data_IF_613987173511
#
_entry.id   IF_613987173511
#
_cell.length_a   1.000
_cell.length_b   1.000
_cell.length_c   1.000
_cell.angle_alpha   90.00
_cell.angle_beta   90.00
_cell.angle_gamma   90.00
#
_symmetry.space_group_name_H-M   'P 1'
#
loop_
_entity.id
_entity.type
_entity.pdbx_description
1 polymer ?
#
# COMPACT_ATOMS: atom_id res chain seq x y z
N UNK A 1 1.52 24.11 -9.87
CA UNK A 1 2.71 23.92 -9.98
C UNK A 1 2.28 22.36 -9.04
N UNK A 2 3.42 21.04 -9.57
CA UNK A 2 3.43 19.97 -9.59
C UNK A 2 4.69 19.97 -7.88
N UNK A 3 4.47 19.57 -6.77
CA UNK A 3 5.98 19.77 -5.71
C UNK A 3 6.52 18.29 -5.93
N UNK A 4 7.77 18.34 -5.54
CA UNK A 4 8.86 17.36 -5.67
C UNK A 4 7.80 16.63 -4.70
N UNK A 5 7.25 16.89 -3.50
CA UNK A 5 6.80 16.17 -2.67
C UNK A 5 5.83 15.31 -3.22
N UNK A 6 5.02 15.92 -3.77
CA UNK A 6 3.80 14.84 -4.80
C UNK A 6 4.18 14.05 -5.74
N UNK A 7 5.48 14.38 -6.35
CA UNK A 7 5.91 13.15 -7.63
C UNK A 7 6.69 12.18 -6.23
N UNK A 8 7.21 12.18 -5.34
CA UNK A 8 7.72 10.99 -4.40
C UNK A 8 6.54 10.76 -4.03
N UNK A 9 5.47 11.12 -3.49
CA UNK A 9 4.18 10.21 -2.97
C UNK A 9 3.34 9.56 -4.11
N UNK A 10 3.34 9.84 -5.14
CA UNK A 10 3.00 9.11 -6.24
C UNK A 10 3.39 8.06 -6.49
N UNK A 11 5.38 7.79 -7.08
CA UNK A 11 6.01 7.31 -6.88
C UNK A 11 6.14 6.02 -5.91
N UNK A 12 5.98 7.00 -4.83
CA UNK A 12 5.78 5.51 -3.36
C UNK A 12 4.36 5.03 -3.56
N UNK A 13 3.41 5.76 -3.52
CA UNK A 13 1.88 4.83 -4.31
C UNK A 13 2.54 3.28 -5.23
N UNK A 14 2.76 3.88 -6.11
CA UNK A 14 2.91 3.16 -7.14
C UNK A 14 3.87 1.73 -6.80
N UNK A 15 4.59 2.56 -6.04
CA UNK A 15 5.71 0.77 -5.90
C UNK A 15 5.12 0.02 -4.71
N UNK A 16 3.88 0.81 -3.94
CA UNK A 16 3.23 0.08 -3.08
C UNK A 16 2.37 -1.07 -3.67
N UNK A 17 1.75 -0.50 -4.21
CA UNK A 17 0.61 -1.29 -5.30
C UNK A 17 1.16 -2.20 -5.98
N UNK A 18 2.60 -2.13 -6.74
CA UNK A 18 3.14 -3.32 -7.32
C UNK A 18 3.40 -4.19 -6.60
N UNK A 19 4.30 -4.08 -6.07
CA UNK A 19 4.55 -5.22 -4.62
C UNK A 19 3.33 -5.76 -3.91
N UNK A 20 2.27 -5.09 -3.69
CA UNK A 20 1.11 -5.45 -3.47
C UNK A 20 0.39 -6.42 -4.48
N UNK A 21 0.44 -6.21 -5.53
CA UNK A 21 0.31 -7.26 -6.75
C UNK A 21 1.10 -8.09 -6.95
N UNK A 22 2.09 -8.47 -6.65
CA UNK A 22 3.42 -9.15 -6.81
C UNK A 22 3.14 -10.62 -6.17
N UNK A 23 2.52 -10.05 -4.69
CA UNK A 23 2.18 -11.21 -3.56
C UNK A 23 0.91 -11.37 -3.38
N UNK A 24 0.11 -11.29 -4.38
CA UNK A 24 -1.16 -11.96 -4.08
C UNK A 24 -1.86 -10.74 -2.78
N UNK A 25 -1.73 -9.77 -2.73
CA UNK A 25 -1.89 -8.27 -1.77
C UNK A 25 -1.68 -8.74 0.11
N UNK A 26 -0.72 -9.62 0.12
CA UNK A 26 -0.06 -9.82 1.49
C UNK A 26 0.70 -8.84 2.22
N UNK A 27 0.44 -8.10 2.78
CA UNK A 27 0.94 -6.91 3.50
C UNK A 27 2.27 -6.82 3.91
N UNK A 28 2.87 -8.41 4.32
CA UNK A 28 4.14 -8.77 5.33
C UNK A 28 5.03 -8.61 4.01
N UNK A 29 4.54 -10.24 3.26
CA UNK A 29 5.24 -9.83 1.74
C UNK A 29 5.46 -8.55 1.16
N UNK A 30 4.46 -8.16 0.69
CA UNK A 30 5.14 -6.68 -0.02
C UNK A 30 5.91 -5.92 0.91
N UNK A 31 5.83 -6.12 2.23
CA UNK A 31 6.74 -5.15 2.72
C UNK A 31 8.70 -5.73 2.69
N UNK A 32 8.79 -6.92 2.97
CA UNK A 32 9.53 -7.43 2.46
C UNK A 32 10.20 -7.34 1.36
N UNK A 33 9.27 -7.16 0.22
CA UNK A 33 10.04 -6.96 -0.88
C UNK A 33 10.24 -5.19 -0.72
N UNK A 34 9.52 -4.31 -0.33
CA UNK A 34 9.71 -2.97 -0.16
C UNK A 34 11.13 -2.60 0.61
N UNK A 35 11.48 -3.74 1.46
CA UNK A 35 12.22 -3.22 2.15
C UNK A 35 11.99 -2.32 3.61
N UNK A 36 10.75 -3.03 3.87
CA UNK A 36 10.36 -1.73 5.18
C UNK A 36 9.90 -2.65 6.08
N UNK A 37 9.14 -2.25 7.26
CA UNK A 37 8.08 -2.82 7.96
C UNK A 37 7.12 -3.03 7.73
N UNK A 38 6.34 -4.21 8.42
CA UNK A 38 4.91 -4.50 8.04
C UNK A 38 4.14 -3.23 8.54
N UNK A 39 4.43 -2.48 9.99
CA UNK A 39 3.85 -1.46 10.16
C UNK A 39 3.87 -0.16 9.40
N UNK A 40 4.97 -0.01 8.61
CA UNK A 40 5.20 0.76 7.95
C UNK A 40 4.12 0.96 6.33
N UNK A 41 4.53 -0.61 6.11
CA UNK A 41 3.93 -0.24 4.28
C UNK A 41 2.24 -0.43 4.90
N UNK A 42 1.34 -0.75 6.36
CA UNK A 42 0.28 -0.62 6.70
C UNK A 42 -0.18 0.94 6.73
N UNK A 43 1.08 1.93 7.85
CA UNK A 43 0.54 3.25 7.15
C UNK A 43 0.43 3.57 6.07
N UNK A 44 1.21 3.14 5.24
CA UNK A 44 0.98 4.03 3.76
C UNK A 44 -0.14 3.48 2.77
N UNK A 45 -0.06 1.98 2.90
CA UNK A 45 -1.61 2.01 2.68
C UNK A 45 -2.37 2.88 2.76
N UNK A 46 -3.01 2.54 3.94
CA UNK A 46 -3.91 4.05 4.81
C UNK A 46 -3.85 5.18 4.37
N UNK A 47 -2.38 5.99 4.28
CA UNK A 47 -2.14 7.42 3.91
C UNK A 47 -2.31 7.28 2.42
N UNK A 48 -2.32 6.73 1.78
CA UNK A 48 -2.49 6.52 0.49
C UNK A 48 -4.03 6.20 -0.44
N UNK A 49 -4.80 5.76 0.63
CA UNK A 49 -5.98 5.03 0.22
C UNK A 49 -5.87 3.63 -0.94
N UNK A 50 -5.05 2.82 -0.56
CA UNK A 50 -4.59 2.10 -1.40
C UNK A 50 -5.89 0.66 -1.37
N UNK A 51 -7.00 0.58 -2.06
CA UNK A 51 -7.83 -0.48 -1.96
C UNK A 51 -8.10 -1.94 -2.52
N UNK A 52 -7.95 -2.88 -2.19
CA UNK A 52 -8.37 -4.38 -3.11
C UNK A 52 -9.33 -4.30 -3.51
N UNK A 53 -9.31 -4.69 -4.66
CA UNK A 53 -10.10 -5.40 -5.64
C UNK A 53 -9.89 -6.59 -6.13
N UNK A 54 -10.32 -7.52 -5.36
CA UNK A 54 -10.07 -8.76 -5.80
C UNK A 54 -11.00 -9.59 -6.24
N UNK A 55 -12.17 -9.15 -6.18
CA UNK A 55 -13.38 -10.02 -7.15
C UNK A 55 -14.87 -9.26 -6.37
N UNK A 56 -15.00 -8.07 -7.43
CA UNK A 56 -15.81 -7.27 -7.48
C UNK A 56 -16.58 -6.48 -5.99
N UNK A 57 -15.89 -7.34 -4.52
CA UNK A 57 -15.72 -6.53 -3.37
C UNK A 57 -15.27 -5.27 -2.99
N UNK A 58 -15.30 -4.47 -3.05
CA UNK A 58 -14.23 -3.12 -2.16
C UNK A 58 -14.12 -3.82 -1.19
N UNK A 59 -12.38 -4.28 -0.87
CA UNK A 59 -12.33 -4.65 0.48
C UNK A 59 -10.99 -3.49 1.01
N UNK A 60 -11.68 -2.63 1.92
CA UNK A 60 -10.54 -1.45 2.01
C UNK A 60 -9.40 -2.35 3.33
N UNK A 61 -8.60 -2.05 3.22
CA UNK A 61 -7.50 -2.41 3.50
C UNK A 61 -7.40 -1.51 5.58
N UNK A 62 -8.77 -1.32 5.59
CA UNK A 62 -8.61 0.23 6.81
C UNK A 62 -9.35 -0.40 7.90
N UNK A 63 -9.78 -1.39 7.31
CA UNK A 63 -10.94 -2.05 8.22
C UNK A 63 -10.80 -3.18 9.10
N UNK A 64 -11.03 -2.58 10.48
CA UNK A 64 -10.50 -3.61 11.68
C UNK A 64 -9.40 -4.11 11.95
N UNK A 65 -8.78 -3.37 13.01
CA UNK A 65 -7.74 -3.85 14.41
C UNK A 65 -6.37 -3.98 13.88
N UNK A 66 -5.31 -3.02 13.39
CA UNK A 66 -4.38 -2.89 13.26
C UNK A 66 -3.88 -2.07 14.86
N UNK A 67 -3.71 -2.52 15.94
CA UNK A 67 -3.46 -1.66 17.18
C UNK A 67 -1.96 -1.60 17.08
#
# INVERSE_FOLDING_TARGET
>A
MVSLKDKVEEMEREEIIRALKETGWVKAKAARVLGITERMIGYKIRKYGIKISLTGEERDFLDKQDL
#
